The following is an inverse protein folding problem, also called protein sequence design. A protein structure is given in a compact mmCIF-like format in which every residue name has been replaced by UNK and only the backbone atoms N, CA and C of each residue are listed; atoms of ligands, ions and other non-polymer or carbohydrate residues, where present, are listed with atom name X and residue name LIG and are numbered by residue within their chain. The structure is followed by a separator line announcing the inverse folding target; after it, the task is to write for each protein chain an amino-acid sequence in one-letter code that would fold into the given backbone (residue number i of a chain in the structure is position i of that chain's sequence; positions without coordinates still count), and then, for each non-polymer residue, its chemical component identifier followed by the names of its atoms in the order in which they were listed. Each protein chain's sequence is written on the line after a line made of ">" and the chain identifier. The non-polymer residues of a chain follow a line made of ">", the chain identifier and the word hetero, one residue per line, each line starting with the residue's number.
data_IF_908194064655
#
_entry.id   IF_908194064655
#
_cell.length_a   1.000
_cell.length_b   1.000
_cell.length_c   1.000
_cell.angle_alpha   90.00
_cell.angle_beta   90.00
_cell.angle_gamma   90.00
#
_symmetry.space_group_name_H-M   'P 1'
#
loop_
_entity.id
_entity.type
_entity.pdbx_description
1 polymer ?
#
# COMPACT_ATOMS: atom_id res chain seq x y z
N UNK A 1 3.71 10.85 -32.74
CA UNK A 1 5.36 11.41 -32.12
C UNK A 1 4.92 13.22 -31.91
N UNK A 2 4.63 13.09 -30.73
CA UNK A 2 4.88 14.32 -29.48
C UNK A 2 4.75 14.09 -28.52
N UNK A 3 6.14 14.29 -27.88
CA UNK A 3 6.16 13.50 -26.45
C UNK A 3 5.67 14.91 -25.41
N UNK A 4 4.59 14.21 -24.73
CA UNK A 4 4.68 15.06 -24.34
C UNK A 4 5.32 15.20 -22.85
N UNK A 5 5.55 16.66 -23.28
CA UNK A 5 6.93 16.83 -21.65
C UNK A 5 6.31 15.89 -20.72
N UNK A 6 6.19 15.18 -20.07
CA UNK A 6 5.89 14.98 -18.70
C UNK A 6 6.47 15.85 -17.52
N UNK A 7 5.63 16.54 -17.43
CA UNK A 7 6.44 17.63 -16.25
C UNK A 7 7.69 16.67 -15.13
N UNK A 8 8.72 17.18 -15.02
CA UNK A 8 9.81 16.74 -13.98
C UNK A 8 9.17 15.95 -12.77
N UNK A 9 9.23 15.52 -12.33
CA UNK A 9 8.60 14.91 -10.58
C UNK A 9 9.36 15.55 -9.77
N UNK A 10 8.65 16.44 -8.39
CA UNK A 10 9.24 17.26 -7.76
C UNK A 10 9.43 16.50 -6.66
N UNK A 11 10.72 16.29 -6.20
CA UNK A 11 11.45 15.30 -5.51
C UNK A 11 11.06 16.77 -4.14
N UNK A 12 10.90 16.59 -2.92
CA UNK A 12 10.85 17.24 -1.80
C UNK A 12 11.50 16.66 -0.64
N UNK A 13 11.70 15.46 -0.72
CA UNK A 13 12.67 14.59 0.24
C UNK A 13 13.41 13.56 -0.12
N UNK A 14 14.65 13.36 0.49
CA UNK A 14 14.79 11.76 0.05
C UNK A 14 16.26 11.26 0.91
N UNK A 15 16.12 10.33 1.80
CA UNK A 15 16.66 9.24 2.64
C UNK A 15 17.17 8.34 2.96
N UNK A 16 18.21 8.10 3.17
CA UNK A 16 18.88 6.44 2.98
C UNK A 16 18.47 6.19 4.35
N UNK A 17 18.00 4.90 4.08
CA UNK A 17 17.12 3.82 5.88
C UNK A 17 18.35 3.07 6.08
N UNK A 18 18.14 2.74 7.06
CA UNK A 18 19.66 1.74 7.69
C UNK A 18 19.71 0.19 6.54
N UNK A 19 18.66 0.01 6.27
CA UNK A 19 18.37 -1.16 5.47
C UNK A 19 17.77 -1.03 3.81
N UNK A 20 17.38 -2.39 3.19
CA UNK A 20 16.36 -2.05 1.75
C UNK A 20 15.16 -1.51 2.48
N UNK A 21 14.76 -0.43 1.69
CA UNK A 21 13.22 0.03 1.82
C UNK A 21 12.52 -0.40 1.08
N UNK A 22 11.77 -1.62 1.52
CA UNK A 22 10.38 -2.34 1.17
C UNK A 22 9.34 -2.20 1.00
N UNK A 23 8.43 -1.16 2.48
CA UNK A 23 7.32 -1.01 1.81
C UNK A 23 7.34 0.50 2.70
N UNK A 24 5.95 1.60 1.84
CA UNK A 24 5.43 2.69 2.52
C UNK A 24 3.76 2.66 2.59
N UNK A 25 3.50 3.32 3.76
CA UNK A 25 2.21 3.60 3.82
C UNK A 25 1.48 5.00 5.07
N UNK A 26 1.31 5.28 4.09
CA UNK A 26 0.57 6.97 5.31
C UNK A 26 -0.83 6.01 5.96
N UNK A 27 -0.36 6.92 7.19
CA UNK A 27 -1.74 6.64 7.87
C UNK A 27 -2.76 7.55 7.86
N UNK A 28 -3.85 6.81 7.41
CA UNK A 28 -5.24 7.01 6.96
C UNK A 28 -6.19 7.79 7.95
N UNK A 29 -5.45 7.84 9.47
CA UNK A 29 -6.12 7.99 10.47
C UNK A 29 -6.72 9.47 10.47
N UNK A 30 -7.71 10.00 10.59
CA UNK A 30 -8.05 11.54 10.73
C UNK A 30 -7.21 12.25 12.08
N UNK A 31 -6.21 13.69 11.66
CA UNK A 31 -5.27 14.33 12.64
C UNK A 31 -4.08 13.64 12.60
N UNK A 32 -3.79 12.32 12.07
CA UNK A 32 -2.40 11.77 12.61
C UNK A 32 -1.81 11.31 10.55
N UNK A 33 -2.50 12.05 9.81
CA UNK A 33 -2.46 11.96 8.23
C UNK A 33 -0.92 12.11 7.91
N UNK A 34 -0.53 12.78 8.50
CA UNK A 34 0.85 13.50 8.49
C UNK A 34 1.92 12.50 8.57
N UNK A 35 1.83 11.12 9.29
CA UNK A 35 2.55 10.04 9.79
C UNK A 35 2.76 9.09 8.62
N UNK A 36 4.00 9.01 8.05
CA UNK A 36 4.48 7.43 6.97
C UNK A 36 5.15 6.58 8.41
N UNK A 37 4.61 5.14 7.55
CA UNK A 37 5.17 4.19 7.74
C UNK A 37 6.49 3.70 6.96
N UNK A 38 7.21 3.43 7.34
CA UNK A 38 8.39 2.55 6.46
C UNK A 38 9.19 1.35 6.85
N UNK A 39 9.08 0.47 6.15
CA UNK A 39 9.30 -0.90 6.36
C UNK A 39 10.63 -1.70 5.45
N UNK A 40 11.37 -1.89 6.36
CA UNK A 40 13.08 -2.43 5.85
C UNK A 40 12.92 -4.04 5.80
N UNK A 41 13.92 -4.26 5.29
CA UNK A 41 14.54 -6.06 4.90
C UNK A 41 15.77 -5.84 4.86
N UNK A 42 16.30 -6.77 4.77
CA UNK A 42 17.87 -7.07 4.90
C UNK A 42 18.41 -8.38 5.30
N UNK A 43 18.56 -9.12 3.99
CA UNK A 43 19.16 -10.43 4.50
C UNK A 43 20.77 -10.06 5.10
N UNK A 44 21.30 -10.42 6.46
CA UNK A 44 22.39 -10.85 6.43
C UNK A 44 23.06 -12.23 6.25
N UNK A 45 23.80 -11.98 5.28
CA UNK A 45 24.52 -13.03 4.22
C UNK A 45 25.19 -14.34 5.42
N UNK A 46 25.65 -13.46 6.31
CA UNK A 46 26.88 -14.55 7.25
C UNK A 46 25.44 -15.67 8.37
N UNK A 47 24.78 -14.81 9.06
CA UNK A 47 23.96 -15.85 9.93
C UNK A 47 22.54 -15.99 9.49
N UNK A 48 22.12 -15.56 8.04
CA UNK A 48 20.92 -15.90 7.07
C UNK A 48 19.64 -15.55 8.08
N UNK A 49 20.40 -14.42 9.06
CA UNK A 49 18.98 -13.46 9.42
C UNK A 49 18.47 -12.81 8.52
N UNK A 50 16.95 -12.78 8.73
CA UNK A 50 16.17 -11.39 7.71
C UNK A 50 15.63 -10.49 8.84
N UNK A 51 16.69 -9.57 8.90
CA UNK A 51 16.45 -7.97 9.53
C UNK A 51 15.80 -7.12 9.49
N UNK A 52 15.03 -6.45 9.46
CA UNK A 52 14.14 -4.93 9.59
C UNK A 52 13.69 -3.98 10.65
N UNK A 53 13.43 -2.88 9.99
CA UNK A 53 13.17 -1.76 11.28
C UNK A 53 12.06 -1.15 10.50
N UNK A 54 10.91 -0.73 11.15
CA UNK A 54 9.99 0.28 11.19
C UNK A 54 10.10 1.08 11.60
N UNK A 55 10.46 2.39 10.82
CA UNK A 55 10.42 3.36 10.85
C UNK A 55 8.93 4.80 10.69
N UNK A 56 8.79 5.50 11.65
CA UNK A 56 7.78 6.47 11.68
C UNK A 56 8.60 7.59 11.51
N UNK A 57 7.86 8.25 10.04
CA UNK A 57 8.08 9.63 9.90
C UNK A 57 7.05 10.17 9.90
N UNK A 58 7.16 11.87 9.96
CA UNK A 58 6.31 12.98 10.15
C UNK A 58 6.61 13.53 9.08
N UNK A 59 5.62 14.33 8.77
CA UNK A 59 5.69 14.90 7.67
C UNK A 59 5.87 16.31 8.19
N UNK A 60 6.83 17.60 7.29
CA UNK A 60 6.83 18.52 7.30
C UNK A 60 6.04 19.63 7.07
N UNK A 61 4.88 19.65 7.42
CA UNK A 61 3.80 21.09 6.83
C UNK A 61 4.08 22.07 7.06
N UNK A 62 4.42 22.82 5.63
CA UNK A 62 4.92 24.43 6.59
C UNK A 62 3.38 24.99 7.27
N UNK A 63 3.57 26.36 7.52
CA UNK A 63 2.48 27.18 7.58
C UNK A 63 1.29 26.94 7.43
N UNK A 64 0.04 27.76 7.61
CA UNK A 64 -1.67 27.11 7.45
C UNK A 64 -1.25 27.44 5.99
N UNK A 65 -1.59 26.05 4.91
CA UNK A 65 -1.86 26.08 3.71
C UNK A 65 -0.53 25.75 3.10
N UNK A 66 0.20 25.62 3.48
CA UNK A 66 1.57 24.85 2.85
C UNK A 66 1.73 23.68 2.46
N UNK A 67 2.22 23.12 1.08
CA UNK A 67 2.75 22.11 0.92
C UNK A 67 3.34 21.61 1.90
N UNK A 68 3.68 19.85 2.01
CA UNK A 68 4.78 19.05 2.61
C UNK A 68 6.03 19.76 2.45
N UNK A 69 6.92 19.66 3.01
CA UNK A 69 8.63 20.16 2.32
C UNK A 69 9.34 19.10 2.58
N UNK A 70 9.00 18.06 3.41
CA UNK A 70 9.81 17.09 3.52
C UNK A 70 9.12 16.06 4.86
N UNK A 71 10.33 15.45 5.76
CA UNK A 71 9.90 14.43 6.78
C UNK A 71 10.98 14.17 7.71
N UNK A 72 10.49 14.33 8.89
CA UNK A 72 11.44 13.88 10.20
C UNK A 72 11.36 12.86 10.64
N UNK A 73 12.33 12.10 11.81
CA UNK A 73 12.33 10.82 11.88
C UNK A 73 11.10 11.07 13.51
N UNK A 74 10.17 10.23 13.36
CA UNK A 74 8.99 10.49 14.36
C UNK A 74 9.88 9.43 15.53
N UNK A 75 10.46 8.15 14.96
CA UNK A 75 10.88 7.11 15.79
C UNK A 75 10.95 5.50 14.83
N UNK A 76 11.49 5.14 15.64
CA UNK A 76 11.69 3.61 14.87
C UNK A 76 11.80 2.44 15.85
N UNK A 77 11.65 1.30 15.07
CA UNK A 77 11.63 -0.24 16.33
C UNK A 77 11.93 -1.15 15.15
N UNK A 78 13.01 -1.80 15.95
CA UNK A 78 13.86 -2.92 15.13
C UNK A 78 12.92 -4.32 15.05
N UNK A 79 13.03 -5.14 14.17
CA UNK A 79 11.91 -6.27 13.99
C UNK A 79 12.50 -7.28 12.90
N UNK A 80 12.23 -8.11 12.63
CA UNK A 80 12.46 -9.20 11.60
C UNK A 80 12.23 -8.77 10.36
N UNK A 81 12.75 -8.85 8.93
CA UNK A 81 12.50 -8.37 7.69
C UNK A 81 10.74 -7.62 7.47
N UNK A 82 10.68 -6.77 7.24
CA UNK A 82 9.27 -6.14 7.13
C UNK A 82 8.95 -6.41 5.58
N UNK A 83 7.71 -7.13 4.98
CA UNK A 83 7.39 -7.18 3.35
C UNK A 83 5.84 -6.61 3.32
N UNK A 84 5.46 -6.16 4.66
CA UNK A 84 4.12 -5.07 4.08
C UNK A 84 3.62 -4.42 5.67
N UNK A 85 3.10 -3.38 5.44
CA UNK A 85 2.64 -2.47 6.44
C UNK A 85 1.18 -2.12 5.79
N UNK A 86 0.33 -2.53 7.00
CA UNK A 86 -1.29 -1.92 6.61
C UNK A 86 -1.56 -1.21 7.99
N UNK A 87 -2.17 -0.07 8.01
CA UNK A 87 -2.50 1.05 8.61
C UNK A 87 -4.23 0.28 9.14
N UNK A 88 -4.64 -0.07 10.25
CA UNK A 88 -6.30 -0.15 10.29
C UNK A 88 -6.78 0.49 9.97
N UNK A 89 -7.78 0.19 9.00
CA UNK A 89 -9.28 1.23 8.47
C UNK A 89 -9.55 1.68 9.72
N UNK A 90 -9.89 3.22 9.76
CA UNK A 90 -10.53 3.75 10.91
C UNK A 90 -12.52 3.32 10.97
N UNK A 91 -12.96 2.15 11.78
CA UNK A 91 -13.29 1.78 11.81
C UNK A 91 -14.71 2.69 12.85
N UNK A 92 -14.01 3.14 13.93
CA UNK A 92 -14.46 3.58 15.07
C UNK A 92 -13.68 4.97 15.63
N UNK A 93 -14.16 6.25 16.89
CA UNK A 93 -13.39 7.10 17.23
C UNK A 93 -12.46 6.64 17.71
N UNK A 94 -12.07 5.69 17.95
CA UNK A 94 -10.84 5.10 18.84
C UNK A 94 -9.71 6.21 18.76
N UNK A 95 -9.25 6.34 19.92
CA UNK A 95 -7.64 7.42 19.57
C UNK A 95 -6.68 7.20 19.38
N UNK A 96 -6.27 5.87 19.22
CA UNK A 96 -5.14 5.33 18.44
C UNK A 96 -5.16 4.73 17.41
N UNK A 97 -3.90 5.21 16.58
CA UNK A 97 -3.53 4.67 14.77
C UNK A 97 -2.72 3.26 15.56
N UNK A 98 -3.23 1.96 15.07
CA UNK A 98 -2.97 0.30 14.99
C UNK A 98 -2.45 0.42 13.60
N UNK A 99 -1.00 0.12 13.50
CA UNK A 99 0.05 -0.46 11.94
C UNK A 99 0.15 -1.83 12.91
N UNK A 100 -0.41 -2.68 11.10
CA UNK A 100 0.09 -4.09 10.94
C UNK A 100 1.18 -4.21 10.14
N UNK A 101 1.73 -5.17 10.59
CA UNK A 101 3.61 -5.43 9.93
C UNK A 101 3.32 -7.62 9.57
N UNK A 102 3.59 -7.22 8.51
CA UNK A 102 3.84 -8.66 7.82
C UNK A 102 5.19 -9.09 8.21
N UNK A 103 5.95 -9.96 8.86
CA UNK A 103 7.55 -10.11 8.95
C UNK A 103 7.65 -11.30 8.74
N UNK A 104 9.38 -11.54 8.15
CA UNK A 104 10.35 -12.30 7.73
C UNK A 104 10.36 -13.19 8.49
N UNK A 105 9.91 -13.53 9.75
CA UNK A 105 9.77 -14.75 10.76
C UNK A 105 8.75 -15.55 10.80
N UNK A 106 7.92 -15.02 9.89
CA UNK A 106 6.06 -15.39 9.97
C UNK A 106 5.07 -15.14 10.69
N UNK A 107 5.46 -14.18 11.45
CA UNK A 107 4.62 -13.74 11.99
C UNK A 107 4.08 -12.15 11.67
N UNK A 108 2.63 -11.63 12.42
CA UNK A 108 2.55 -10.45 12.11
C UNK A 108 2.75 -10.19 13.74
N UNK A 109 2.94 -8.59 13.55
CA UNK A 109 2.65 -7.85 14.68
C UNK A 109 2.14 -6.54 14.69
N UNK A 110 0.98 -6.28 15.50
CA UNK A 110 0.48 -4.85 15.69
C UNK A 110 1.66 -3.84 16.94
N UNK A 111 1.27 -2.69 16.32
CA UNK A 111 1.93 -1.42 16.96
C UNK A 111 0.54 -0.52 16.99
N UNK A 112 1.06 0.19 17.70
CA UNK A 112 0.33 1.45 18.51
C UNK A 112 0.70 2.78 18.29
N UNK A 113 0.20 3.64 17.50
CA UNK A 113 0.69 4.90 18.08
C UNK A 113 0.63 6.10 19.11
N UNK A 114 1.34 5.97 19.83
CA UNK A 114 1.14 6.52 21.19
C UNK A 114 1.87 8.04 21.33
N UNK A 115 0.76 9.05 21.96
CA UNK A 115 1.47 10.43 21.99
C UNK A 115 2.60 10.54 23.25
N UNK A 116 3.87 10.68 23.25
CA UNK A 116 4.81 11.14 23.99
C UNK A 116 4.13 12.66 25.35
N UNK A 117 4.35 12.17 26.06
CA UNK A 117 3.58 12.88 27.24
C UNK A 117 4.49 13.57 28.26
N UNK A 118 5.54 14.19 28.01
CA UNK A 118 6.59 14.93 28.95
C UNK A 118 6.63 16.56 29.30
N UNK A 119 6.77 17.22 29.95
CA UNK A 119 6.23 18.40 29.86
C UNK A 119 6.51 19.62 29.36
N UNK A 120 4.90 20.19 29.31
CA UNK A 120 4.62 21.16 28.21
C UNK A 120 5.07 22.19 27.23
N UNK A 121 6.75 22.34 27.47
CA UNK A 121 7.83 23.05 27.03
C UNK A 121 8.48 22.23 25.59
N UNK A 122 7.82 21.15 25.22
CA UNK A 122 8.37 20.13 23.98
C UNK A 122 7.72 20.27 23.54
N UNK A 123 7.14 20.39 22.07
CA UNK A 123 6.09 19.12 21.10
C UNK A 123 7.20 17.89 20.50
N UNK A 124 6.90 16.95 20.98
CA UNK A 124 7.27 15.57 21.59
C UNK A 124 6.14 15.03 20.09
N UNK A 125 6.92 14.17 18.94
CA UNK A 125 6.42 13.59 18.09
C UNK A 125 6.04 12.34 18.33
N UNK A 126 5.20 11.57 18.30
CA UNK A 126 4.16 10.17 18.62
C UNK A 126 5.43 9.08 18.06
N UNK A 127 5.15 8.03 18.79
CA UNK A 127 5.96 6.98 18.41
C UNK A 127 5.09 6.05 18.61
N UNK A 128 6.29 4.97 17.69
CA UNK A 128 5.23 3.39 17.80
C UNK A 128 5.80 2.46 19.18
N UNK A 129 4.64 1.60 19.67
CA UNK A 129 4.70 0.88 20.36
C UNK A 129 3.99 -0.72 20.09
N UNK A 130 5.23 -1.47 20.31
CA UNK A 130 4.89 -3.07 20.13
C UNK A 130 3.69 -3.36 20.72
N UNK A 131 2.43 -4.01 20.21
CA UNK A 131 1.06 -4.07 21.41
C UNK A 131 0.86 -5.74 21.38
N UNK A 132 0.79 -6.22 20.31
CA UNK A 132 0.68 -7.78 20.11
C UNK A 132 1.29 -8.47 18.64
N UNK A 133 1.63 -9.43 19.30
CA UNK A 133 2.10 -10.73 18.07
C UNK A 133 1.54 -11.97 17.92
N UNK A 134 1.74 -12.38 16.43
CA UNK A 134 1.13 -13.62 16.47
C UNK A 134 1.88 -14.24 15.55
N UNK A 135 2.22 -15.83 15.06
CA UNK A 135 2.61 -16.50 14.21
C UNK A 135 0.92 -16.50 13.35
N UNK A 136 1.73 -15.93 11.95
CA UNK A 136 0.76 -15.88 11.39
C UNK A 136 1.02 -17.35 10.10
N UNK A 137 1.84 -18.22 10.12
CA UNK A 137 1.85 -19.12 9.42
C UNK A 137 2.72 -20.42 10.17
N UNK A 138 2.48 -21.39 10.10
CA UNK A 138 3.05 -22.59 10.08
C UNK A 138 4.28 -22.97 9.85
N UNK A 139 4.65 -22.11 8.66
CA UNK A 139 5.79 -22.14 8.33
C UNK A 139 5.82 -20.96 6.97
N UNK A 140 7.32 -20.63 6.53
CA UNK A 140 7.82 -19.70 5.73
C UNK A 140 7.84 -18.30 6.08
N UNK A 141 7.78 -17.37 5.64
CA UNK A 141 7.83 -15.64 6.12
C UNK A 141 6.68 -15.04 5.74
N UNK A 142 5.63 -14.34 5.95
CA UNK A 142 4.82 -13.93 6.38
C UNK A 142 4.76 -12.30 5.28
N UNK A 143 4.05 -12.42 3.81
CA UNK A 143 4.44 -11.51 2.79
C UNK A 143 3.87 -10.33 2.45
N UNK A 144 2.18 -10.78 3.12
CA UNK A 144 1.50 -9.56 3.07
C UNK A 144 0.36 -9.79 4.20
N UNK A 145 -0.21 -8.72 4.28
CA UNK A 145 -1.82 -8.69 5.21
C UNK A 145 -2.89 -7.50 4.54
N UNK A 146 -4.02 -7.99 5.23
CA UNK A 146 -4.92 -6.52 4.43
C UNK A 146 -5.83 -6.60 5.89
N UNK A 147 -6.53 -5.65 5.83
CA UNK A 147 -7.64 -5.76 7.23
C UNK A 147 -9.42 -5.74 6.71
N UNK A 148 -9.91 -6.49 7.48
CA UNK A 148 -11.29 -6.59 7.14
C UNK A 148 -11.88 -5.72 9.06
N UNK A 149 -12.84 -4.66 8.81
CA UNK A 149 -12.79 -4.20 10.16
C UNK A 149 -14.68 -4.09 9.47
N UNK A 150 -15.21 -4.37 10.61
CA UNK A 150 -16.73 -4.20 11.04
C UNK A 150 -17.37 -2.44 11.01
N UNK A 151 -17.82 -2.26 10.49
CA UNK A 151 -18.40 -0.89 10.86
C UNK A 151 -18.63 -0.55 12.14
N UNK A 152 -18.05 0.60 13.19
CA UNK A 152 -17.84 0.58 14.34
C UNK A 152 -17.45 -0.27 15.37
N UNK A 153 -17.08 -1.59 15.07
CA UNK A 153 -16.45 -2.88 15.52
C UNK A 153 -14.89 -2.15 16.16
N UNK A 154 -14.54 -3.14 17.46
CA UNK A 154 -13.17 -2.71 18.29
C UNK A 154 -12.93 -4.59 17.72
N UNK A 155 -13.04 -5.41 17.45
CA UNK A 155 -12.85 -5.77 16.45
C UNK A 155 -12.50 -6.53 14.71
N UNK A 156 -11.71 -6.97 14.11
CA UNK A 156 -11.07 -6.74 12.95
C UNK A 156 -10.83 -8.72 12.38
N UNK A 157 -10.86 -8.97 11.63
CA UNK A 157 -10.30 -9.66 10.85
C UNK A 157 -8.88 -9.69 10.12
N UNK A 158 -7.57 -10.09 10.12
CA UNK A 158 -6.82 -9.73 9.04
C UNK A 158 -6.41 -10.79 8.07
N UNK A 159 -6.39 -10.85 6.85
CA UNK A 159 -6.07 -11.95 6.39
C UNK A 159 -4.75 -11.66 6.46
N UNK A 160 -3.74 -13.05 6.08
CA UNK A 160 -2.20 -13.03 5.29
C UNK A 160 -2.06 -13.69 4.32
N UNK A 161 -0.58 -13.54 3.35
CA UNK A 161 -0.11 -14.59 2.70
C UNK A 161 0.92 -15.21 2.96
N UNK A 162 1.44 -16.05 2.55
CA UNK A 162 3.13 -16.28 3.18
C UNK A 162 3.71 -17.23 1.96
N UNK A 163 5.45 -17.46 2.24
CA UNK A 163 6.16 -17.60 1.10
C UNK A 163 6.62 -19.12 0.88
N UNK A 164 5.35 -19.85 1.83
CA UNK A 164 4.99 -21.61 2.09
C UNK A 164 3.52 -21.41 1.01
N UNK A 165 2.99 -20.64 0.48
CA UNK A 165 1.97 -20.57 -0.48
C UNK A 165 0.52 -20.53 -0.04
N UNK A 166 0.77 -20.30 1.66
CA UNK A 166 -0.67 -20.18 2.57
C UNK A 166 -1.23 -18.91 2.65
N UNK A 167 -2.54 -19.33 2.61
CA UNK A 167 -3.40 -17.78 3.47
C UNK A 167 -3.81 -18.23 5.04
N UNK A 168 -3.81 -17.12 5.71
CA UNK A 168 -3.95 -17.19 7.13
C UNK A 168 -5.38 -16.44 7.19
N UNK A 169 -5.93 -16.60 8.62
CA UNK A 169 -7.06 -15.64 9.11
C UNK A 169 -6.57 -15.67 9.97
N UNK A 170 -6.57 -14.68 10.63
CA UNK A 170 -6.26 -13.73 12.05
C UNK A 170 -7.51 -13.38 12.88
N UNK A 171 -7.61 -12.96 14.05
CA UNK A 171 -8.69 -12.06 14.22
C UNK A 171 -8.12 -11.10 15.94
N UNK A 172 -8.30 -9.79 15.45
CA UNK A 172 -7.25 -8.66 16.31
C UNK A 172 -8.64 -8.14 16.66
N UNK A 173 -8.26 -7.84 17.96
CA UNK A 173 -8.96 -6.70 18.79
C UNK A 173 -8.00 -5.50 19.50
N UNK A 174 -8.71 -4.67 19.70
CA UNK A 174 -7.15 -3.42 20.74
C UNK A 174 -6.67 -4.17 21.42
N UNK A 175 -6.42 -5.01 21.84
CA UNK A 175 -5.49 -5.49 22.99
C UNK A 175 -4.73 -7.34 22.81
N UNK A 176 -5.52 -8.11 21.90
CA UNK A 176 -5.50 -9.18 21.20
C UNK A 176 -5.45 -9.40 20.16
N UNK A 177 -4.24 -10.26 19.67
CA UNK A 177 -4.08 -11.06 18.29
C UNK A 177 -3.97 -12.68 18.32
N UNK A 178 -4.60 -13.26 17.52
CA UNK A 178 -5.04 -14.57 17.82
C UNK A 178 -5.35 -15.20 16.18
N UNK A 179 -4.75 -16.13 16.08
CA UNK A 179 -4.88 -17.05 14.37
C UNK A 179 -6.18 -17.80 14.91
N UNK A 180 -6.71 -17.74 13.29
CA UNK A 180 -8.11 -18.54 13.44
C UNK A 180 -7.79 -19.64 12.34
N UNK A 181 -7.39 -19.64 11.34
CA UNK A 181 -7.12 -20.48 10.57
C UNK A 181 -5.92 -20.37 9.23
N UNK A 182 -5.16 -21.42 8.67
CA UNK A 182 -4.45 -21.21 7.59
C UNK A 182 -5.03 -22.42 6.62
N UNK A 183 -4.65 -21.86 5.19
CA UNK A 183 -5.08 -23.37 4.55
C UNK A 183 -3.56 -22.52 3.25
N UNK A 184 -3.56 -24.24 2.30
CA UNK A 184 -2.84 -24.04 1.29
C UNK A 184 -3.23 -23.50 0.36
N UNK A 185 -3.31 -22.27 -0.49
CA UNK A 185 -3.94 -21.34 -1.38
C UNK A 185 -3.22 -21.63 -2.75
N UNK A 186 -2.28 -21.46 -3.02
CA UNK A 186 -1.09 -21.56 -3.81
C UNK A 186 -0.06 -22.85 -3.91
N UNK A 187 0.51 -23.21 -4.97
CA UNK A 187 1.52 -24.46 -5.24
C UNK A 187 3.11 -23.05 -4.47
N UNK A 188 3.22 -22.21 -5.13
CA UNK A 188 4.08 -21.04 -4.97
C UNK A 188 4.22 -20.36 -3.90
N UNK A 189 4.99 -19.18 -3.86
CA UNK A 189 4.91 -17.92 -2.45
C UNK A 189 3.44 -17.12 -2.58
N UNK A 190 2.51 -17.22 -2.45
CA UNK A 190 1.38 -16.08 -2.22
C UNK A 190 2.04 -14.54 -2.20
N UNK A 191 2.14 -13.94 -2.71
CA UNK A 191 2.78 -12.60 -2.53
C UNK A 191 1.88 -11.44 -2.44
N UNK A 192 0.66 -11.68 -2.33
CA UNK A 192 -0.42 -11.04 -2.07
C UNK A 192 -1.94 -11.53 -1.58
N UNK A 193 -2.80 -10.49 -0.89
CA UNK A 193 -3.67 -10.97 -0.21
C UNK A 193 -5.00 -9.95 0.19
N UNK A 194 -5.96 -9.41 -0.37
CA UNK A 194 -6.75 -8.76 -0.15
C UNK A 194 -8.28 -8.74 0.09
N UNK A 195 -9.15 -8.07 1.34
CA UNK A 195 -10.15 -8.29 1.20
C UNK A 195 -10.64 -7.34 0.24
N UNK A 196 -12.04 -8.21 -0.38
CA UNK A 196 -13.19 -7.39 -0.94
C UNK A 196 -13.48 -5.83 -0.16
N UNK A 197 -13.53 -4.45 -0.52
CA UNK A 197 -14.15 -3.70 0.36
C UNK A 197 -15.68 -3.63 1.34
N UNK A 198 -16.58 -3.83 0.08
CA UNK A 198 -18.01 -4.15 0.31
C UNK A 198 -18.24 -5.74 0.66
N UNK A 199 -17.88 -6.74 0.30
CA UNK A 199 -18.11 -7.97 0.95
C UNK A 199 -17.05 -8.51 1.62
N UNK A 200 -17.59 -8.13 2.94
CA UNK A 200 -16.63 -8.42 3.98
C UNK A 200 -16.33 -9.78 4.03
N UNK A 201 -16.77 -11.18 3.33
CA UNK A 201 -16.42 -12.31 3.71
C UNK A 201 -15.75 -13.06 2.46
N UNK A 202 -15.30 -11.93 1.17
CA UNK A 202 -14.50 -11.97 -0.07
C UNK A 202 -13.43 -11.71 0.21
N UNK A 203 -12.07 -12.95 -0.02
CA UNK A 203 -10.55 -12.59 -0.37
C UNK A 203 -10.13 -13.08 -1.42
N UNK A 204 -9.12 -11.94 -1.55
CA UNK A 204 -8.48 -12.03 -2.98
C UNK A 204 -7.29 -12.94 -2.80
N UNK A 205 -6.48 -13.44 -3.59
CA UNK A 205 -5.08 -13.67 -3.45
C UNK A 205 -4.33 -14.18 -4.80
N UNK A 206 -3.23 -13.27 -4.55
CA UNK A 206 -2.48 -13.14 -6.36
C UNK A 206 -1.02 -14.19 -5.78
N UNK A 207 -0.13 -14.91 -5.91
CA UNK A 207 0.39 -15.60 -6.21
C UNK A 207 1.91 -15.95 -7.43
N UNK A 208 3.12 -16.65 -6.99
CA UNK A 208 4.08 -16.62 -8.30
C UNK A 208 3.79 -17.88 -9.03
N UNK A 209 2.65 -18.83 -8.86
CA UNK A 209 2.12 -19.65 -9.60
C UNK A 209 0.99 -19.07 -10.99
N UNK A 210 0.97 -17.66 -10.87
CA UNK A 210 0.27 -17.08 -11.92
C UNK A 210 -0.74 -17.10 -11.43
N UNK A 211 -1.34 -17.36 -9.91
CA UNK A 211 -3.18 -17.56 -10.28
C UNK A 211 -3.52 -16.36 -9.87
N UNK A 212 -4.01 -15.71 -10.20
CA UNK A 212 -5.53 -14.89 -9.45
C UNK A 212 -6.31 -15.73 -8.80
N UNK A 213 -7.11 -15.52 -7.58
CA UNK A 213 -8.22 -16.06 -6.70
C UNK A 213 -8.96 -15.82 -6.12
N UNK A 214 -10.11 -15.96 -6.06
CA UNK A 214 -10.95 -15.42 -5.08
C UNK A 214 -11.37 -16.82 -4.29
N UNK A 215 -12.09 -16.54 -3.09
CA UNK A 215 -12.75 -17.15 -1.86
C UNK A 215 -14.04 -16.92 -1.46
N UNK A 216 -14.65 -17.20 -1.00
CA UNK A 216 -15.88 -16.99 0.37
C UNK A 216 -15.44 -17.76 1.48
N UNK A 217 -14.86 -16.91 2.49
CA UNK A 217 -14.49 -17.57 3.69
C UNK A 217 -15.30 -18.04 4.87
N UNK A 218 -16.35 -17.66 4.41
CA UNK A 218 -17.65 -18.84 5.14
C UNK A 218 -17.77 -20.02 4.57
N UNK A 219 -17.32 -20.34 4.10
CA UNK A 219 -17.31 -21.61 3.10
C UNK A 219 -16.04 -22.12 3.19
N UNK A 220 -15.77 -23.34 2.65
CA UNK A 220 -14.17 -24.23 3.12
C UNK A 220 -13.32 -23.18 2.07
N UNK A 221 -12.10 -22.50 3.06
CA UNK A 221 -11.27 -21.55 2.72
C UNK A 221 -10.35 -22.38 1.91
N UNK A 222 -10.41 -23.76 1.70
CA UNK A 222 -9.72 -24.39 0.44
C UNK A 222 -9.77 -24.35 -0.93
N UNK A 223 -11.61 -24.22 -1.02
CA UNK A 223 -11.82 -24.31 -2.56
C UNK A 223 -12.13 -23.14 -2.66
N UNK A 224 -11.25 -22.27 -3.49
CA UNK A 224 -11.59 -20.83 -4.02
C UNK A 224 -12.91 -20.81 -4.91
N UNK A 225 -13.89 -19.99 -5.34
CA UNK A 225 -14.83 -19.37 -5.78
C UNK A 225 -14.60 -19.33 -7.27
N UNK A 226 -12.98 -18.20 -7.49
CA UNK A 226 -12.59 -18.26 -8.46
C UNK A 226 -11.08 -18.10 -8.43
N UNK A 227 -10.63 -19.21 -9.98
CA UNK A 227 -9.36 -19.46 -10.26
C UNK A 227 -8.86 -19.04 -11.38
N UNK A 228 -7.99 -18.41 -11.76
CA UNK A 228 -7.34 -17.71 -13.15
C UNK A 228 -5.98 -17.66 -13.31
N UNK A 229 -5.67 -18.63 -13.81
CA UNK A 229 -4.35 -18.75 -14.45
C UNK A 229 -4.05 -18.43 -15.87
N UNK A 230 -5.17 -17.88 -16.49
CA UNK A 230 -4.72 -18.04 -17.88
C UNK A 230 -4.30 -16.51 -18.09
N UNK A 231 -4.60 -15.63 -17.37
CA UNK A 231 -4.55 -13.97 -17.69
C UNK A 231 -3.22 -13.79 -17.53
N UNK A 232 -2.72 -13.78 -16.40
CA UNK A 232 -1.46 -13.53 -15.92
C UNK A 232 -0.12 -14.34 -16.22
N UNK A 233 0.56 -14.32 -16.73
CA UNK A 233 1.90 -15.28 -16.99
C UNK A 233 3.03 -15.08 -16.90
N UNK A 234 3.34 -13.74 -15.42
CA UNK A 234 4.09 -14.82 -14.99
C UNK A 234 3.47 -14.16 -13.38
N UNK A 235 3.95 -14.30 -12.42
CA UNK A 235 3.82 -14.07 -10.34
C UNK A 235 2.73 -12.73 -10.45
N UNK A 236 1.40 -13.32 -9.69
CA UNK A 236 0.31 -11.81 -9.30
C UNK A 236 1.01 -11.37 -8.04
N UNK A 237 1.93 -10.31 -8.10
CA UNK A 237 2.50 -9.90 -6.90
C UNK A 237 1.57 -8.77 -5.92
N UNK A 238 0.56 -8.31 -6.94
CA UNK A 238 -0.45 -7.30 -6.21
C UNK A 238 -1.75 -7.54 -6.10
N UNK A 239 -2.97 -7.43 -5.30
CA UNK A 239 -4.43 -7.17 -5.52
C UNK A 239 -4.57 -6.51 -5.10
N UNK A 240 -5.60 -5.12 -5.62
CA UNK A 240 -5.64 -3.58 -4.62
C UNK A 240 -7.50 -3.36 -5.18
N UNK A 241 -8.11 -3.54 -4.56
CA UNK A 241 -9.33 -3.74 -4.41
C UNK A 241 -9.75 -2.23 -4.57
N UNK A 242 -10.55 -1.88 -4.89
CA UNK A 242 -11.08 -0.53 -5.68
C UNK A 242 -11.04 0.76 -4.39
N UNK A 243 -10.90 1.46 -3.63
CA UNK A 243 -11.68 2.01 -2.22
C UNK A 243 -13.27 2.42 -2.51
N UNK A 244 -13.96 3.05 -3.87
CA UNK A 244 -15.37 3.29 -3.58
C UNK A 244 -16.23 2.42 -4.57
N UNK A 245 -15.58 2.11 -6.01
CA UNK A 245 -16.14 1.44 -7.05
C UNK A 245 -16.42 0.04 -6.36
N UNK A 246 -17.08 -0.41 -5.83
CA UNK A 246 -16.82 -1.55 -5.17
C UNK A 246 -16.73 -3.18 -6.11
N UNK A 247 -16.94 -3.22 -7.25
CA UNK A 247 -16.94 -4.64 -8.30
C UNK A 247 -15.78 -3.93 -8.76
N UNK A 248 -14.50 -3.40 -8.85
CA UNK A 248 -13.48 -3.05 -9.48
C UNK A 248 -12.21 -3.71 -8.96
N UNK A 249 -11.77 -4.48 -9.33
CA UNK A 249 -10.27 -4.84 -8.32
C UNK A 249 -8.85 -4.48 -9.56
N UNK A 250 -8.31 -4.03 -9.37
CA UNK A 250 -6.61 -3.96 -9.77
C UNK A 250 -6.14 -4.98 -8.99
N UNK A 251 -4.97 -6.11 -10.43
CA UNK A 251 -4.11 -6.78 -9.98
C UNK A 251 -3.08 -6.46 -10.55
N UNK A 252 -1.66 -6.45 -10.10
CA UNK A 252 -0.28 -6.32 -10.68
C UNK A 252 0.20 -7.45 -10.54
N UNK A 253 1.04 -7.77 -11.68
CA UNK A 253 2.14 -9.26 -12.06
C UNK A 253 3.28 -8.46 -12.52
N UNK A 254 4.54 -9.56 -12.23
CA UNK A 254 5.66 -9.63 -12.68
C UNK A 254 5.70 -9.75 -14.20
N UNK A 255 4.81 -9.67 -14.83
CA UNK A 255 4.58 -9.98 -16.12
C UNK A 255 4.05 -8.42 -17.08
N UNK A 256 4.70 -7.53 -16.16
CA UNK A 256 4.75 -6.29 -16.20
C UNK A 256 3.25 -5.46 -17.04
N UNK A 257 1.99 -6.45 -16.64
CA UNK A 257 0.95 -5.50 -16.59
C UNK A 257 0.03 -5.41 -15.78
N UNK A 258 -0.23 -4.05 -15.62
CA UNK A 258 -1.59 -3.94 -14.57
C UNK A 258 -2.72 -4.48 -14.94
N UNK A 259 -3.77 -4.76 -14.29
CA UNK A 259 -4.76 -5.05 -14.85
C UNK A 259 -6.49 -5.28 -14.06
N UNK A 260 -7.60 -4.15 -14.64
CA UNK A 260 -8.72 -3.99 -13.84
C UNK A 260 -9.73 -5.24 -13.95
N UNK A 261 -10.01 -5.69 -12.94
CA UNK A 261 -11.51 -6.77 -12.80
C UNK A 261 -12.29 -6.13 -12.67
N UNK A 262 -13.51 -6.66 -13.01
CA UNK A 262 -15.13 -6.12 -12.64
C UNK A 262 -15.58 -7.76 -12.32
N UNK A 263 -15.54 -7.54 -10.80
CA UNK A 263 -16.45 -8.47 -9.55
C UNK A 263 -17.63 -8.52 -9.15
N UNK A 264 -18.61 -7.82 -10.26
CA UNK A 264 -19.82 -8.02 -10.16
C UNK A 264 -20.28 -9.32 -9.86
N UNK A 265 -19.65 -10.67 -10.43
CA UNK A 265 -20.10 -11.70 -10.22
C UNK A 265 -18.73 -12.56 -9.16
N UNK A 266 -18.24 -12.61 -8.59
CA UNK A 266 -17.13 -12.86 -8.37
C UNK A 266 -16.62 -14.42 -8.52
N UNK A 267 -17.69 -15.33 -8.92
CA UNK A 267 -17.31 -16.52 -9.73
C UNK A 267 -17.01 -16.41 -10.75
N UNK A 268 -17.22 -15.67 -11.79
CA UNK A 268 -16.63 -15.40 -12.92
C UNK A 268 -16.64 -13.69 -13.39
N UNK A 269 -15.57 -13.33 -12.72
CA UNK A 269 -15.02 -11.67 -12.98
C UNK A 269 -14.88 -11.39 -14.86
N UNK A 270 -14.49 -10.32 -15.06
CA UNK A 270 -14.49 -9.83 -16.31
C UNK A 270 -13.12 -9.06 -16.18
N UNK A 271 -12.44 -9.63 -16.77
CA UNK A 271 -11.65 -8.71 -16.97
C UNK A 271 -11.42 -7.63 -18.27
N UNK A 272 -11.63 -6.15 -17.74
CA UNK A 272 -12.27 -4.75 -18.53
C UNK A 272 -11.09 -4.39 -19.01
N UNK A 273 -9.69 -3.95 -18.54
CA UNK A 273 -8.55 -3.21 -18.93
C UNK A 273 -7.41 -3.91 -18.80
N UNK A 274 -6.72 -3.32 -19.18
CA UNK A 274 -5.29 -3.90 -18.87
C UNK A 274 -4.20 -3.18 -19.69
N UNK A 275 -2.85 -2.78 -18.74
CA UNK A 275 -1.69 -1.92 -19.49
C UNK A 275 -0.26 -2.27 -19.24
N UNK A 276 0.12 -2.48 -19.96
CA UNK A 276 1.43 -2.88 -20.21
C UNK A 276 2.33 -1.43 -19.20
N UNK A 277 2.90 -1.57 -18.21
CA UNK A 277 4.14 -0.57 -16.99
C UNK A 277 5.40 -0.39 -17.79
N UNK A 278 5.95 -1.44 -18.06
CA UNK A 278 7.41 -1.77 -18.86
C UNK A 278 7.94 -2.42 -17.62
N UNK A 279 7.72 -2.96 -16.33
CA UNK A 279 8.64 -3.66 -14.91
C UNK A 279 7.46 -3.77 -14.45
N UNK A 280 8.05 -5.44 -13.44
CA UNK A 280 6.95 -6.16 -12.48
C UNK A 280 6.19 -5.35 -11.51
N UNK A 281 4.60 -5.15 -11.48
CA UNK A 281 3.94 -4.94 -10.83
C UNK A 281 3.72 -5.08 -9.30
N UNK A 282 4.89 -4.74 -8.58
CA UNK A 282 4.62 -4.57 -6.83
C UNK A 282 3.71 -4.44 -6.19
N UNK A 283 3.41 -3.43 -6.27
CA UNK A 283 2.77 -2.56 -5.14
C UNK A 283 1.42 -1.59 -6.80
N UNK A 284 0.36 -1.48 -6.10
CA UNK A 284 -0.64 -0.75 -6.52
C UNK A 284 -1.12 -0.34 -5.86
N UNK A 285 -1.36 1.04 -5.31
CA UNK A 285 -2.39 1.88 -4.52
C UNK A 285 -3.60 3.07 -5.43
N UNK A 286 -4.32 2.78 -5.84
CA UNK A 286 -5.84 3.87 -5.65
C UNK A 286 -5.83 5.02 -4.89
N UNK A 287 -5.97 6.08 -5.86
CA UNK A 287 -5.60 7.65 -5.05
C UNK A 287 -7.12 7.57 -4.51
N UNK A 288 -6.24 8.34 -3.16
CA UNK A 288 -7.63 8.51 -2.14
C UNK A 288 -8.71 9.28 -2.00
N UNK A 289 -8.78 10.02 -3.51
CA UNK A 289 -9.33 11.40 -3.50
C UNK A 289 -9.95 11.23 -5.36
N UNK A 290 -8.99 10.66 -6.04
CA UNK A 290 -10.23 10.28 -7.07
C UNK A 290 -9.85 9.10 -7.83
N UNK A 291 -11.03 8.81 -8.36
CA UNK A 291 -11.30 7.35 -8.32
C UNK A 291 -10.62 6.85 -9.55
N UNK A 292 -10.02 7.42 -9.99
CA UNK A 292 -10.00 7.18 -11.62
C UNK A 292 -8.45 6.74 -11.74
N UNK A 293 -7.58 7.27 -10.82
CA UNK A 293 -6.25 7.30 -10.68
C UNK A 293 -5.52 5.90 -9.95
N UNK A 294 -4.56 5.27 -9.96
CA UNK A 294 -3.71 4.83 -9.74
C UNK A 294 -2.03 4.38 -9.14
N UNK A 295 -1.95 4.22 -8.03
CA UNK A 295 -0.07 4.39 -8.66
C UNK A 295 0.53 3.01 -8.29
N UNK A 296 1.46 2.90 -9.47
CA UNK A 296 2.20 1.11 -9.57
C UNK A 296 3.44 1.31 -9.76
N UNK A 297 4.12 0.50 -8.56
CA UNK A 297 5.38 0.11 -8.18
C UNK A 297 5.42 -0.49 -9.31
N UNK A 298 6.71 -0.16 -10.39
CA UNK A 298 6.86 -1.06 -11.40
C UNK A 298 8.38 -1.57 -11.10
N UNK A 299 8.75 -2.64 -10.85
CA UNK A 299 10.14 -3.17 -10.43
C UNK A 299 10.65 -3.11 -11.93
N UNK A 300 11.64 -2.54 -12.04
CA UNK A 300 12.98 -2.18 -13.06
C UNK A 300 12.25 -1.00 -13.88
N UNK A 301 10.99 -0.61 -13.83
CA UNK A 301 10.75 0.67 -14.32
C UNK A 301 9.84 1.65 -13.43
N UNK A 302 10.23 2.16 -12.16
CA UNK A 302 10.41 3.08 -11.88
C UNK A 302 9.01 3.05 -11.05
N UNK A 303 8.31 4.32 -11.03
CA UNK A 303 7.05 4.24 -10.51
C UNK A 303 5.91 5.07 -11.89
N UNK A 304 4.90 4.70 -12.04
CA UNK A 304 3.71 4.65 -12.88
C UNK A 304 2.87 5.12 -12.27
N UNK A 305 2.21 6.01 -12.39
CA UNK A 305 0.78 7.27 -12.45
C UNK A 305 -0.32 6.50 -13.40
N UNK A 306 -1.15 5.57 -13.81
CA UNK A 306 -2.66 5.35 -14.00
C UNK A 306 -3.49 5.85 -14.03
N UNK A 307 -4.28 5.97 -15.25
CA UNK A 307 -5.66 6.86 -15.25
C UNK A 307 -6.65 5.97 -15.98
N UNK A 308 -7.75 5.96 -14.99
CA UNK A 308 -8.75 5.34 -16.17
C UNK A 308 -9.39 6.04 -16.89
N UNK A 309 -9.76 6.20 -18.40
CA UNK A 309 -10.03 7.55 -18.97
C UNK A 309 -11.30 6.96 -19.54
N UNK A 310 -12.20 5.97 -18.68
CA UNK A 310 -13.71 5.74 -19.26
C UNK A 310 -13.99 5.61 -17.60
N UNK A 311 -15.40 6.41 -17.39
CA UNK A 311 -16.49 5.95 -16.30
C UNK A 311 -16.23 4.63 -15.88
N UNK A 312 -16.67 3.57 -16.67
CA UNK A 312 -16.67 1.89 -16.84
C UNK A 312 -15.32 1.25 -16.67
N UNK A 313 -14.09 1.89 -16.75
CA UNK A 313 -12.80 1.33 -16.22
C UNK A 313 -12.24 0.61 -17.32
N UNK A 314 -13.27 0.65 -18.51
CA UNK A 314 -12.11 -0.17 -19.58
C UNK A 314 -11.20 0.23 -20.42
N UNK A 315 -10.78 1.63 -20.27
CA UNK A 315 -9.55 2.26 -20.89
C UNK A 315 -8.74 2.29 -19.67
N UNK A 316 -7.50 1.93 -19.77
CA UNK A 316 -6.63 2.43 -18.76
C UNK A 316 -5.43 2.69 -19.43
N UNK A 317 -4.93 4.20 -19.19
CA UNK A 317 -3.60 5.11 -19.53
C UNK A 317 -2.81 5.33 -18.91
N UNK A 318 -1.17 5.53 -19.19
CA UNK A 318 -0.32 5.90 -18.64
C UNK A 318 -0.51 7.22 -18.68
N UNK A 319 -0.09 8.00 -17.19
CA UNK A 319 -0.37 9.66 -17.09
C UNK A 319 1.14 10.11 -17.29
N UNK A 320 1.94 9.45 -16.09
CA UNK A 320 3.32 9.88 -15.62
C UNK A 320 3.93 8.76 -15.86
N UNK A 321 5.55 8.72 -15.16
CA UNK A 321 6.21 8.09 -14.67
C UNK A 321 7.51 8.73 -14.39
N UNK A 322 7.96 8.22 -12.92
CA UNK A 322 9.00 8.65 -12.00
C UNK A 322 9.79 7.70 -11.97
N UNK A 323 10.93 7.70 -12.07
CA UNK A 323 12.42 6.80 -12.06
C UNK A 323 13.20 7.52 -10.25
N UNK A 324 13.49 6.40 -9.40
CA UNK A 324 13.90 6.65 -8.54
C UNK A 324 15.43 7.58 -8.52
N UNK A 325 16.13 8.31 -8.01
CA UNK A 325 17.17 9.33 -8.08
C UNK A 325 18.25 7.89 -9.08
N UNK A 326 18.41 6.71 -7.73
CA UNK A 326 19.40 6.42 -8.54
C UNK A 326 18.87 5.13 -9.35
N UNK A 327 17.29 4.82 -9.67
CA UNK A 327 16.77 4.11 -11.02
C UNK A 327 16.93 2.43 -10.27
N UNK A 328 16.61 2.25 -8.93
CA UNK A 328 17.02 1.15 -8.65
C UNK A 328 15.65 0.54 -8.62
N UNK A 329 15.27 -0.60 -7.84
CA UNK A 329 14.33 -1.45 -7.76
C UNK A 329 12.97 -1.08 -7.31
N UNK A 330 12.09 -0.38 -8.19
CA UNK A 330 10.68 -0.09 -7.31
C UNK A 330 9.89 -0.58 -6.24
N UNK A 331 9.98 -0.22 -5.46
CA UNK A 331 9.14 -1.82 -4.33
C UNK A 331 7.76 -1.05 -3.63
N UNK A 332 7.84 -0.19 -2.71
CA UNK A 332 6.90 0.51 -1.77
C UNK A 332 6.34 1.76 -2.65
N UNK A 333 5.09 1.82 -2.60
CA UNK A 333 4.67 3.25 -2.87
C UNK A 333 3.22 3.27 -1.96
N UNK A 334 2.84 4.22 -1.68
CA UNK A 334 1.21 5.09 -1.27
C UNK A 334 1.52 6.94 -1.64
N UNK A 335 0.08 6.85 -1.37
CA UNK A 335 -0.39 8.00 -1.90
C UNK A 335 -0.67 8.89 -0.24
N UNK A 336 -0.10 10.25 -0.27
CA UNK A 336 -0.22 11.03 0.82
C UNK A 336 -1.82 11.69 0.79
N UNK A 337 -2.85 11.28 1.63
CA UNK A 337 -4.30 11.91 2.02
C UNK A 337 -4.60 12.91 2.27
N UNK A 338 -3.10 14.25 2.84
CA UNK A 338 -3.45 15.17 3.21
C UNK A 338 -3.40 16.10 2.18
N UNK A 339 -4.02 17.60 2.34
CA UNK A 339 -4.51 18.32 1.38
C UNK A 339 -5.46 17.94 0.32
N UNK A 340 -6.92 18.49 0.78
CA UNK A 340 -7.81 18.53 0.11
C UNK A 340 -7.45 19.26 -0.98
N UNK A 341 -7.92 18.87 -2.28
CA UNK A 341 -8.60 19.97 -3.16
C UNK A 341 -9.38 21.38 -2.82
N UNK A 342 -9.21 21.75 -1.47
CA UNK A 342 -10.02 22.89 -0.82
C UNK A 342 -9.39 24.38 -1.42
N UNK A 343 -9.15 24.91 -2.82
CA UNK A 343 -8.32 25.94 -3.31
C UNK A 343 -9.51 26.47 -4.31
N UNK A 344 -10.56 26.11 -4.48
CA UNK A 344 -12.09 27.26 -5.11
C UNK A 344 -12.64 27.48 -3.98
N UNK A 345 -12.03 28.39 -3.21
CA UNK A 345 -12.62 29.90 -2.52
C UNK A 345 -13.42 30.86 -4.08
N UNK A 346 -14.31 30.85 -4.07
CA UNK A 346 -14.92 31.63 -4.95
C UNK A 346 -14.78 33.23 -4.48
N UNK A 347 -13.60 33.88 -4.60
CA UNK A 347 -13.30 35.54 -4.31
C UNK A 347 -13.44 35.64 -5.63
N UNK A 348 -14.46 36.11 -6.25
CA UNK A 348 -14.28 37.45 -7.35
C UNK A 348 -13.79 38.43 -6.36
N UNK A 349 -12.35 38.47 -7.31
CA UNK A 349 -11.16 39.61 -7.39
C UNK A 349 -9.78 39.62 -8.33
N UNK A 350 -10.36 40.53 -9.40
CA UNK A 350 -9.50 40.79 -10.67
C UNK A 350 -7.98 40.77 -9.78
N UNK A 351 -7.09 40.01 -10.57
CA UNK A 351 -5.75 40.80 -11.26
C UNK A 351 -4.90 39.49 -11.76
N UNK A 352 -4.74 39.76 -12.89
CA UNK A 352 -3.89 39.45 -14.24
C UNK A 352 -2.18 38.74 -13.35
N UNK A 353 -2.27 37.39 -13.84
CA UNK A 353 -1.01 37.02 -14.58
C UNK A 353 -1.39 35.41 -15.11
N UNK A 354 -0.21 35.43 -15.85
CA UNK A 354 -0.11 34.16 -16.60
C UNK A 354 0.31 33.21 -15.99
N UNK A 355 -0.36 32.12 -15.76
CA UNK A 355 0.26 30.53 -15.60
C UNK A 355 -0.26 29.52 -16.53
N UNK A 356 -0.24 28.70 -17.21
CA UNK A 356 -0.42 28.19 -18.23
C UNK A 356 -0.30 26.73 -17.35
N UNK A 357 -1.78 26.03 -17.54
CA UNK A 357 -2.10 25.01 -16.86
C UNK A 357 -0.56 24.14 -15.94
N UNK A 358 -0.79 23.53 -14.80
CA UNK A 358 0.10 23.08 -14.23
C UNK A 358 -0.92 21.92 -13.74
N UNK A 359 -0.38 20.55 -14.44
CA UNK A 359 -0.98 19.54 -14.16
C UNK A 359 -1.52 19.50 -12.51
N UNK A 360 -2.59 18.38 -12.48
CA UNK A 360 -2.87 18.05 -10.69
C UNK A 360 -2.30 17.32 -10.47
N UNK A 361 -1.07 17.62 -9.50
CA UNK A 361 -0.06 16.56 -8.55
C UNK A 361 -0.46 16.43 -7.47
N UNK A 362 0.30 15.41 -7.07
CA UNK A 362 -0.43 14.71 -5.76
C UNK A 362 1.23 14.18 -5.04
N UNK A 363 0.80 14.18 -3.74
CA UNK A 363 2.19 13.54 -2.97
C UNK A 363 2.15 12.26 -2.99
N UNK A 364 2.92 11.27 -3.35
CA UNK A 364 3.59 10.10 -3.05
C UNK A 364 5.07 9.80 -2.06
N UNK A 365 4.79 8.54 -1.91
CA UNK A 365 5.73 8.16 -0.77
C UNK A 365 6.62 6.81 -1.41
N UNK A 366 7.69 6.69 -1.68
CA UNK A 366 7.89 5.31 -2.79
C UNK A 366 9.31 4.63 -1.87
N UNK A 367 9.56 3.42 -1.92
CA UNK A 367 10.58 3.23 -1.59
C UNK A 367 11.19 2.29 -3.07
N UNK A 368 12.57 2.31 -3.14
CA UNK A 368 13.75 2.13 -3.37
C UNK A 368 14.73 0.75 -3.16
N UNK A 369 14.76 -0.32 -3.47
CA UNK A 369 15.23 -1.21 -2.43
C UNK A 369 16.34 -1.16 -2.12
N UNK A 370 17.58 -1.66 -3.22
CA UNK A 370 19.05 -1.63 -3.16
C UNK A 370 19.65 -0.60 -2.53
N UNK A 371 19.32 0.51 -2.96
CA UNK A 371 19.79 2.18 -2.49
C UNK A 371 19.08 1.99 -1.50
N UNK A 372 18.33 1.83 -1.04
CA UNK A 372 17.95 1.73 0.50
C UNK A 372 17.15 3.03 0.48
N UNK A 373 16.81 3.17 -0.50
CA UNK A 373 15.97 5.32 -0.84
C UNK A 373 13.98 5.19 -0.16
N UNK A 374 14.18 5.92 0.56
CA UNK A 374 12.68 6.31 0.67
C UNK A 374 12.80 7.62 -0.17
N UNK A 375 12.10 7.85 -0.96
CA UNK A 375 11.70 9.37 -1.30
C UNK A 375 10.34 9.83 -1.38
N UNK A 376 10.07 11.17 -1.11
CA UNK A 376 8.30 11.87 -1.10
C UNK A 376 8.87 12.68 -2.48
N UNK A 377 7.91 12.64 -3.52
CA UNK A 377 7.56 13.13 -4.93
C UNK A 377 6.20 13.27 -5.11
N UNK A 378 6.30 14.60 -5.47
CA UNK A 378 4.99 15.06 -6.38
C UNK A 378 4.37 14.31 -8.16
N UNK A 379 3.50 13.73 -7.73
CA UNK A 379 3.69 13.20 -9.18
C UNK A 379 2.36 13.93 -9.91
N UNK A 380 2.85 13.79 -11.47
CA UNK A 380 1.77 14.69 -12.11
C UNK A 380 0.25 13.06 -12.77
N UNK A 381 -0.90 13.36 -11.79
CA UNK A 381 -2.03 12.71 -11.83
C UNK A 381 -2.73 12.96 -13.29
N UNK A 382 -2.88 13.76 -13.79
CA UNK A 382 -3.60 14.03 -15.14
C UNK A 382 -3.17 14.42 -16.35
#
# INVERSE_FOLDING_TARGET
>A
MAAMLASEPVIIHSEALGFNADCAEFCPHPGLNYLLALGTYQLVEETQERVGRCYLRALQLGGAGDQPQGSINAGSLDMPGIFDLKWRPTACDAQNAILGAALADGTVRLMEVVAVSENAAVETLPELRLQSQVAACSSGMCLSLDWQVGYGSVEARIATSSSAGTLSLLQATNTELSHVCEWKAHELEAWCTAFHKAEENILFSGADDCYFKAYDIRTDPASPIFSDRRTHTAGVCTVSPHPTEQHIVATGSYDEHVRLWDMRNTSKPVLVSQLNTGGGNWRLRWHPHDVHVLLAACMYNGFAVLRCCTSDFRSLALVSMYQSPNKHIAYGADWWQGGSAAGETSCSGSSSSSSADKGRRSLAATCSFYDRQHTLVWLETE
#
